data_IF_821235480575
#
_entry.id   IF_821235480575
#
_cell.length_a   1.000
_cell.length_b   1.000
_cell.length_c   1.000
_cell.angle_alpha   90.00
_cell.angle_beta   90.00
_cell.angle_gamma   90.00
#
_symmetry.space_group_name_H-M   'P 1'
#
loop_
_entity.id
_entity.type
_entity.pdbx_description
1 polymer ?
#
# COMPACT_ATOMS: atom_id res chain seq x y z
N UNK A 1 6.71 14.91 14.06
CA UNK A 1 5.37 15.03 13.02
C UNK A 1 4.45 13.51 13.78
N UNK A 2 2.89 13.33 13.53
CA UNK A 2 2.52 12.25 14.16
C UNK A 2 2.79 11.19 13.29
N UNK A 3 3.12 9.82 13.81
CA UNK A 3 3.57 8.94 13.96
C UNK A 3 2.51 7.97 13.27
N UNK A 4 2.57 7.70 11.76
CA UNK A 4 1.56 7.07 10.72
C UNK A 4 1.34 5.51 11.35
N UNK A 5 -0.28 5.18 11.33
CA UNK A 5 -0.81 3.82 11.78
C UNK A 5 -0.68 3.15 10.85
N UNK A 6 0.11 1.91 10.30
CA UNK A 6 -0.71 1.13 9.36
C UNK A 6 -1.23 -0.04 9.40
N UNK A 7 -2.15 -0.46 8.79
CA UNK A 7 -2.60 -1.79 8.86
C UNK A 7 -2.18 -2.60 7.08
N UNK A 8 -1.93 -3.63 7.32
CA UNK A 8 -1.42 -4.73 5.99
C UNK A 8 -2.41 -5.76 5.74
N UNK A 9 -2.88 -5.44 4.39
CA UNK A 9 -4.39 -6.67 4.05
C UNK A 9 -2.98 -7.45 3.03
N UNK A 10 -3.40 -8.98 3.68
CA UNK A 10 -2.41 -9.95 2.93
C UNK A 10 -1.30 -10.38 3.87
N UNK A 11 -0.44 -11.42 3.77
CA UNK A 11 0.85 -11.85 4.49
C UNK A 11 1.36 -12.86 3.33
N UNK A 12 1.53 -12.00 2.24
CA UNK A 12 2.43 -12.75 1.27
C UNK A 12 3.80 -12.12 1.53
N UNK A 13 4.78 -12.25 0.67
CA UNK A 13 5.91 -11.67 0.39
C UNK A 13 6.29 -10.62 0.36
N UNK A 14 5.80 -9.97 -0.58
CA UNK A 14 5.70 -8.32 -0.30
C UNK A 14 5.04 -8.04 1.05
N UNK A 15 4.07 -8.11 1.23
CA UNK A 15 3.72 -8.37 2.54
C UNK A 15 4.59 -7.76 3.94
N UNK A 16 5.39 -8.83 3.89
CA UNK A 16 6.77 -9.08 4.82
C UNK A 16 7.89 -7.98 4.50
N UNK A 17 8.34 -7.59 3.04
CA UNK A 17 8.87 -6.99 2.84
C UNK A 17 8.65 -5.50 3.14
N UNK A 18 7.35 -5.39 3.00
CA UNK A 18 7.11 -3.79 3.36
C UNK A 18 7.23 -3.77 4.87
N UNK A 19 6.13 -4.82 5.75
CA UNK A 19 6.44 -4.63 7.57
C UNK A 19 7.86 -4.81 7.81
N UNK A 20 8.95 -5.11 7.16
CA UNK A 20 10.44 -5.09 7.39
C UNK A 20 10.46 -3.54 6.83
N UNK A 21 10.36 -3.22 5.75
CA UNK A 21 10.77 -1.90 5.59
C UNK A 21 10.44 -0.44 6.71
N UNK A 22 9.26 -1.11 7.26
CA UNK A 22 8.65 -0.10 7.97
C UNK A 22 8.89 0.13 9.72
N UNK A 23 9.84 -0.71 10.25
CA UNK A 23 10.31 -0.67 11.32
C UNK A 23 11.65 0.07 10.79
N UNK A 24 12.31 0.50 9.80
CA UNK A 24 12.82 1.40 9.42
C UNK A 24 12.86 2.67 9.59
N UNK A 25 11.32 3.32 9.40
CA UNK A 25 10.50 4.21 9.30
C UNK A 25 9.95 4.67 11.06
N UNK A 26 9.61 5.83 11.21
CA UNK A 26 8.53 6.75 12.26
C UNK A 26 7.44 5.78 11.99
N UNK A 27 6.88 5.30 11.18
CA UNK A 27 5.30 4.44 11.00
C UNK A 27 5.37 3.33 11.82
N UNK A 28 3.89 2.97 12.53
CA UNK A 28 3.48 2.01 13.47
C UNK A 28 2.64 0.72 12.49
N UNK A 29 3.40 -0.51 12.64
CA UNK A 29 2.30 -1.15 11.99
C UNK A 29 1.69 -1.84 13.21
N UNK A 30 0.19 -1.51 13.43
CA UNK A 30 -1.10 -1.68 14.10
C UNK A 30 -1.64 -2.92 14.30
N UNK A 31 -1.86 -3.82 12.40
CA UNK A 31 -2.43 -4.70 12.29
C UNK A 31 -2.27 -5.15 10.84
N UNK A 32 -2.29 -6.93 11.05
CA UNK A 32 -2.48 -7.27 9.67
C UNK A 32 -3.37 -8.05 9.69
N UNK A 33 -4.33 -8.32 8.13
CA UNK A 33 -5.31 -9.13 8.02
C UNK A 33 -5.06 -10.32 7.15
N UNK A 34 -5.45 -11.73 7.41
CA UNK A 34 -5.13 -12.48 5.86
C UNK A 34 -6.50 -13.31 6.21
N UNK A 35 -7.01 -14.19 5.12
CA UNK A 35 -8.02 -14.73 4.70
C UNK A 35 -7.89 -15.75 5.83
N UNK A 36 -7.39 -16.39 6.62
CA UNK A 36 -7.03 -17.34 8.12
C UNK A 36 -6.78 -16.25 9.26
N UNK A 37 -7.24 -16.73 10.50
CA UNK A 37 -6.59 -16.82 11.49
C UNK A 37 -5.11 -17.04 11.76
N UNK A 38 -4.66 -18.28 11.30
CA UNK A 38 -3.39 -18.64 11.25
C UNK A 38 -2.61 -17.94 10.82
N UNK A 39 -2.73 -17.43 9.31
CA UNK A 39 -1.77 -17.01 8.60
C UNK A 39 -1.88 -15.33 9.39
N UNK A 40 -2.63 -14.89 9.73
CA UNK A 40 -2.46 -13.60 10.20
C UNK A 40 -1.51 -13.50 11.14
N UNK A 41 -1.51 -14.44 12.21
CA UNK A 41 -1.08 -15.05 13.52
C UNK A 41 0.70 -15.10 13.34
N UNK A 42 1.00 -16.07 12.41
CA UNK A 42 1.89 -16.28 12.17
C UNK A 42 2.85 -15.64 11.26
N UNK A 43 2.66 -14.03 11.00
CA UNK A 43 2.79 -12.87 9.91
C UNK A 43 2.91 -12.18 11.24
N UNK A 44 2.18 -11.73 12.15
CA UNK A 44 2.25 -10.83 12.98
C UNK A 44 3.20 -10.71 14.17
N UNK A 45 3.59 -12.28 14.56
CA UNK A 45 4.48 -12.46 15.59
C UNK A 45 5.81 -11.68 15.75
N UNK A 46 6.57 -11.83 14.55
CA UNK A 46 7.85 -11.15 14.72
C UNK A 46 7.33 -9.55 15.03
N UNK A 47 6.58 -8.79 14.35
CA UNK A 47 6.13 -7.33 14.21
C UNK A 47 5.78 -6.89 15.55
N UNK A 48 4.63 -8.05 16.24
CA UNK A 48 4.43 -7.62 17.36
C UNK A 48 2.69 -6.72 17.50
N UNK A 49 2.09 -6.63 16.55
CA UNK A 49 0.78 -6.38 15.63
C UNK A 49 -0.15 -7.07 15.39
N UNK A 50 -1.37 -6.54 15.62
CA UNK A 50 -2.59 -7.35 15.76
C UNK A 50 -2.89 -8.28 14.88
N UNK A 51 -3.09 -9.52 14.88
CA UNK A 51 -3.70 -10.66 13.79
C UNK A 51 -5.47 -10.31 13.73
N UNK A 52 -5.61 -10.11 12.58
CA UNK A 52 -6.55 -10.12 12.04
C UNK A 52 -7.64 -10.98 10.89
N UNK A 53 -8.38 -11.89 11.58
CA UNK A 53 -9.30 -12.74 10.43
C UNK A 53 -9.94 -11.91 9.52
N UNK A 54 -9.92 -11.82 7.92
CA UNK A 54 -10.76 -11.48 7.08
C UNK A 54 -10.19 -9.58 6.89
N UNK A 55 -10.17 -9.73 5.60
CA UNK A 55 -9.63 -8.12 5.42
C UNK A 55 -10.83 -6.94 5.67
N UNK A 56 -11.87 -6.91 5.28
CA UNK A 56 -13.14 -5.91 5.49
C UNK A 56 -12.67 -5.74 7.37
N UNK A 57 -12.77 -6.57 8.24
CA UNK A 57 -12.15 -6.88 9.44
C UNK A 57 -11.48 -5.42 9.60
N UNK A 58 -10.20 -5.49 9.29
CA UNK A 58 -9.19 -4.66 9.51
C UNK A 58 -9.45 -3.22 9.36
N UNK A 59 -10.23 -3.30 7.76
CA UNK A 59 -10.45 -1.93 7.46
C UNK A 59 -11.12 -1.14 7.81
N UNK A 60 -11.89 -1.80 9.11
CA UNK A 60 -13.01 -1.33 9.85
C UNK A 60 -12.34 -1.39 10.96
N UNK A 61 -10.93 -1.60 11.70
CA UNK A 61 -10.70 -1.18 12.52
C UNK A 61 -10.31 0.12 13.19
N UNK A 62 -10.89 0.95 14.06
CA UNK A 62 -10.59 2.43 14.44
C UNK A 62 -8.81 2.34 14.41
N UNK A 63 -8.50 3.80 14.71
CA UNK A 63 -7.38 3.80 14.58
C UNK A 63 -6.05 3.74 13.87
N UNK A 64 -6.62 3.17 12.60
CA UNK A 64 -5.61 3.03 11.29
C UNK A 64 -5.68 4.23 10.68
N UNK A 65 -4.86 4.68 10.13
CA UNK A 65 -4.30 6.01 9.12
C UNK A 65 -4.33 6.05 8.07
N UNK A 66 -3.64 4.43 7.41
CA UNK A 66 -3.46 4.07 6.37
C UNK A 66 -3.27 2.36 5.82
N UNK A 67 -3.29 1.76 4.70
CA UNK A 67 -3.52 0.67 4.66
C UNK A 67 -2.87 0.16 3.19
N UNK A 68 -1.79 -0.70 3.57
CA UNK A 68 -0.86 -1.17 2.46
C UNK A 68 -1.84 -2.43 2.08
N UNK A 69 -2.21 -2.34 0.76
CA UNK A 69 -2.68 -3.60 0.25
C UNK A 69 -2.19 -4.31 -0.83
N UNK A 70 -1.75 -5.99 -0.32
CA UNK A 70 -0.99 -6.50 -0.63
C UNK A 70 -1.38 -7.69 -0.76
N UNK A 71 -3.06 -8.11 -1.30
CA UNK A 71 -3.52 -8.85 -1.56
C UNK A 71 -3.65 -9.51 -3.28
N UNK A 72 -4.06 -10.15 -3.82
CA UNK A 72 -3.96 -10.37 -5.21
C UNK A 72 -4.45 -9.53 -5.90
N UNK A 73 -4.18 -9.29 -7.31
CA UNK A 73 -4.75 -8.05 -7.49
C UNK A 73 -5.92 -8.01 -8.13
N UNK A 74 -6.50 -8.68 -8.30
CA UNK A 74 -8.24 -8.82 -8.23
C UNK A 74 -9.22 -8.57 -7.63
N UNK A 75 -8.80 -8.64 -6.04
CA UNK A 75 -8.91 -7.73 -4.87
C UNK A 75 -8.72 -6.34 -4.35
N UNK A 76 -8.00 -5.49 -5.30
CA UNK A 76 -7.10 -4.18 -5.40
C UNK A 76 -8.18 -2.99 -4.83
N UNK A 77 -8.91 -3.07 -6.36
CA UNK A 77 -10.17 -2.58 -6.71
C UNK A 77 -10.91 -2.27 -5.19
N UNK A 78 -11.72 -3.57 -5.22
CA UNK A 78 -13.02 -3.24 -3.92
C UNK A 78 -12.62 -3.23 -2.48
N UNK A 79 -11.04 -3.39 -2.22
CA UNK A 79 -10.17 -3.13 -0.92
C UNK A 79 -9.87 -1.27 -1.13
N UNK A 80 -9.36 -1.27 -1.72
CA UNK A 80 -9.30 0.13 -1.76
C UNK A 80 -10.36 0.93 -2.08
N UNK A 81 -11.61 0.69 -2.62
CA UNK A 81 -12.62 1.35 -2.68
C UNK A 81 -13.24 1.65 -0.95
N UNK A 82 -13.09 0.55 -0.35
CA UNK A 82 -13.89 0.25 1.45
C UNK A 82 -12.66 1.47 1.86
N UNK A 83 -11.40 1.50 2.22
CA UNK A 83 -10.72 2.11 2.60
C UNK A 83 -10.60 3.57 2.41
N UNK A 84 -10.80 3.75 0.86
CA UNK A 84 -11.40 5.28 0.73
C UNK A 84 -12.31 5.66 1.06
N UNK A 85 -13.27 5.08 1.15
CA UNK A 85 -14.68 5.32 1.90
C UNK A 85 -14.58 5.81 3.49
N UNK A 86 -14.12 4.51 4.52
CA UNK A 86 -13.38 5.17 5.33
C UNK A 86 -12.31 6.06 5.88
N UNK A 87 -12.53 6.67 4.86
CA UNK A 87 -10.95 7.84 4.42
C UNK A 87 -9.81 7.35 5.21
N UNK A 88 -9.73 6.51 5.09
CA UNK A 88 -7.99 5.26 5.38
C UNK A 88 -7.20 5.86 4.01
N UNK A 89 -5.76 6.15 4.08
CA UNK A 89 -4.92 6.49 3.04
C UNK A 89 -4.59 5.30 2.59
N UNK A 90 -4.32 5.09 1.05
CA UNK A 90 -3.99 3.66 0.60
C UNK A 90 -3.37 3.49 -0.22
N UNK A 91 -1.70 3.07 0.25
CA UNK A 91 -0.58 2.13 -0.99
C UNK A 91 -1.37 0.84 -1.00
N UNK A 92 -1.49 0.88 -2.64
CA UNK A 92 -1.67 -0.32 -3.53
C UNK A 92 -0.97 -0.66 -4.22
N UNK A 93 -0.50 -2.25 -3.91
CA UNK A 93 0.49 -2.98 -4.82
C UNK A 93 0.08 -3.01 -6.56
N UNK A 94 1.07 -3.40 -7.44
CA UNK A 94 1.17 -3.47 -8.65
C UNK A 94 0.37 -4.34 -8.80
N UNK A 95 -0.29 -4.28 -10.10
CA UNK A 95 -0.96 -3.52 -10.64
C UNK A 95 -2.13 -3.07 -9.80
N UNK A 96 -2.44 -1.39 -9.79
CA UNK A 96 -3.35 -0.85 -8.35
C UNK A 96 -5.05 -1.18 -8.85
N UNK A 97 -4.88 -1.43 -10.48
CA UNK A 97 -6.81 -2.76 -10.42
C UNK A 97 -6.38 -3.02 -11.54
N UNK A 98 -7.50 -3.77 -12.35
CA UNK A 98 -7.20 -4.58 -13.58
C UNK A 98 -7.10 -4.23 -14.81
N UNK A 99 -8.11 -2.65 -14.90
CA UNK A 99 -8.29 -2.03 -16.06
C UNK A 99 -8.54 -0.72 -15.86
N UNK A 100 -8.29 0.56 -16.61
CA UNK A 100 -8.27 2.07 -16.37
C UNK A 100 -9.88 2.20 -15.86
N UNK A 101 -10.94 1.66 -15.81
CA UNK A 101 -12.17 2.09 -15.77
C UNK A 101 -12.07 2.25 -14.06
N UNK A 102 -11.37 0.82 -13.50
CA UNK A 102 -11.54 0.73 -12.22
C UNK A 102 -10.40 1.92 -11.71
N UNK A 103 -9.85 2.01 -12.52
CA UNK A 103 -8.35 3.23 -11.87
C UNK A 103 -9.08 4.48 -11.81
N UNK A 104 -9.66 4.88 -12.94
CA UNK A 104 -10.45 6.11 -12.92
C UNK A 104 -11.28 6.22 -12.01
N UNK A 105 -12.21 5.33 -11.09
CA UNK A 105 -13.19 5.44 -10.44
C UNK A 105 -12.62 5.67 -8.90
N UNK A 106 -11.39 4.67 -8.71
CA UNK A 106 -10.43 5.01 -7.50
C UNK A 106 -9.99 6.66 -7.21
N UNK A 107 -9.59 6.96 -8.42
CA UNK A 107 -8.95 8.50 -8.49
C UNK A 107 -9.96 9.27 -8.32
N UNK A 108 -10.88 9.30 -8.83
CA UNK A 108 -12.04 9.78 -8.65
C UNK A 108 -12.80 9.65 -7.13
N UNK A 109 -12.88 8.72 -6.32
CA UNK A 109 -13.00 8.86 -4.99
C UNK A 109 -12.28 9.14 -4.03
N UNK A 110 -10.91 8.73 -4.30
CA UNK A 110 -9.80 9.32 -3.29
C UNK A 110 -9.95 11.16 -3.41
N UNK A 111 -10.53 12.00 -4.53
CA UNK A 111 -10.50 13.19 -4.30
C UNK A 111 -11.13 13.39 -3.98
N UNK A 112 -12.22 12.96 -4.56
CA UNK A 112 -14.09 13.59 -3.11
C UNK A 112 -13.86 13.23 -1.75
N UNK A 113 -12.71 12.34 -1.28
CA UNK A 113 -12.94 11.72 0.06
C UNK A 113 -12.08 12.57 0.29
N UNK A 114 -10.92 13.40 -0.23
CA UNK A 114 -9.65 13.71 0.29
C UNK A 114 -8.44 12.79 1.01
N UNK A 115 -8.20 11.90 -0.13
CA UNK A 115 -7.53 10.63 1.26
C UNK A 115 -6.73 10.23 0.15
N UNK A 116 -5.55 10.10 0.48
CA UNK A 116 -4.53 9.18 -0.26
C UNK A 116 -4.86 8.31 -0.72
N UNK A 117 -4.21 7.94 -2.30
CA UNK A 117 -4.14 6.98 -2.97
C UNK A 117 -2.75 6.96 -3.64
N UNK A 118 -2.38 5.62 -3.41
CA UNK A 118 -1.15 5.70 -4.32
C UNK A 118 -0.73 4.15 -4.83
N UNK A 119 -0.19 4.19 -5.87
CA UNK A 119 0.08 2.80 -6.66
C UNK A 119 1.91 2.46 -6.25
N UNK A 120 2.26 0.85 -5.49
CA UNK A 120 2.97 1.17 -5.06
C UNK A 120 4.38 0.93 -6.58
N UNK A 121 4.68 1.56 -6.60
CA UNK A 121 5.65 1.52 -7.55
C UNK A 121 7.51 2.09 -6.86
N UNK A 122 7.78 1.46 -6.79
CA UNK A 122 8.91 1.33 -5.84
C UNK A 122 10.18 1.44 -6.41
N UNK A 123 10.26 1.87 -8.03
CA UNK A 123 11.25 2.44 -8.51
C UNK A 123 11.29 3.92 -8.90
N UNK A 124 9.89 4.13 -8.98
CA UNK A 124 9.59 5.49 -9.14
C UNK A 124 9.97 6.68 -8.06
N UNK A 125 10.44 6.12 -6.98
CA UNK A 125 11.56 7.13 -6.16
C UNK A 125 12.34 6.76 -6.24
N UNK A 126 12.91 5.81 -6.54
CA UNK A 126 14.59 5.28 -6.62
C UNK A 126 15.26 6.39 -7.01
N UNK A 127 16.49 6.85 -6.46
CA UNK A 127 17.64 7.66 -6.70
C UNK A 127 18.04 7.58 -8.37
N UNK A 128 18.39 6.46 -8.60
CA UNK A 128 18.44 5.95 -9.51
C UNK A 128 17.42 6.28 -11.24
N UNK A 129 16.21 6.03 -10.57
CA UNK A 129 15.11 6.67 -12.06
C UNK A 129 14.85 8.42 -11.97
N UNK A 130 15.12 8.76 -10.23
CA UNK A 130 15.22 10.20 -10.62
C UNK A 130 16.31 11.05 -11.25
N UNK A 131 17.52 10.03 -11.18
CA UNK A 131 18.43 10.79 -12.12
C UNK A 131 18.96 10.78 -13.25
N UNK A 132 18.00 9.66 -14.07
CA UNK A 132 17.79 9.36 -15.23
C UNK A 132 16.80 9.91 -15.63
N UNK A 133 16.14 10.32 -15.22
CA UNK A 133 14.65 11.54 -15.25
C UNK A 133 14.96 12.64 -15.37
N UNK A 134 16.06 13.22 -14.52
CA UNK A 134 16.87 14.60 -14.67
C UNK A 134 17.53 14.77 -16.17
N UNK A 135 18.00 13.39 -16.54
CA UNK A 135 19.56 13.14 -17.55
C UNK A 135 18.78 13.37 -18.82
N UNK A 136 17.10 12.63 -19.03
CA UNK A 136 16.40 12.66 -19.90
C UNK A 136 16.25 14.04 -20.07
N UNK A 137 15.66 15.00 -19.00
CA UNK A 137 14.92 16.41 -19.08
C UNK A 137 16.28 17.26 -19.83
N UNK A 138 17.37 17.22 -19.37
CA UNK A 138 18.57 17.87 -19.61
C UNK A 138 18.84 17.35 -21.15
N UNK A 139 17.94 16.36 -22.17
CA UNK A 139 17.97 16.06 -23.56
C UNK A 139 19.49 15.41 -23.40
N UNK A 140 20.17 14.64 -22.51
CA UNK A 140 21.57 14.14 -22.51
C UNK A 140 21.01 12.61 -23.34
N UNK A 141 21.21 12.74 -24.82
CA UNK A 141 21.26 11.64 -25.88
C UNK A 141 22.00 10.77 -25.01
N UNK A 142 21.51 8.99 -24.53
CA UNK A 142 22.42 7.98 -24.23
C UNK A 142 22.82 7.36 -25.50
N UNK A 143 22.32 7.65 -26.75
CA UNK A 143 22.46 7.21 -28.39
C UNK A 143 24.24 7.57 -28.62
N UNK A 144 24.96 7.98 -27.86
CA UNK A 144 26.46 8.57 -27.96
C UNK A 144 27.23 8.23 -27.31
N UNK A 145 27.10 6.87 -26.68
CA UNK A 145 28.23 6.05 -26.31
C UNK A 145 28.82 5.37 -27.13
#
# INVERSE_FOLDING_TARGET
>A
MKQIKWGILGTGSIAKAFAEALQETEGELIAVASTTKQRALEFSEPYGCEAIEGHRNLISLPGIDAIYIATPHTSHFEFAVECLKQKKAVLCEKPMTINATETMALIDLSRKNKTLLMEAFMYKIHPQTQKLAELVALRLSLIHI
#
